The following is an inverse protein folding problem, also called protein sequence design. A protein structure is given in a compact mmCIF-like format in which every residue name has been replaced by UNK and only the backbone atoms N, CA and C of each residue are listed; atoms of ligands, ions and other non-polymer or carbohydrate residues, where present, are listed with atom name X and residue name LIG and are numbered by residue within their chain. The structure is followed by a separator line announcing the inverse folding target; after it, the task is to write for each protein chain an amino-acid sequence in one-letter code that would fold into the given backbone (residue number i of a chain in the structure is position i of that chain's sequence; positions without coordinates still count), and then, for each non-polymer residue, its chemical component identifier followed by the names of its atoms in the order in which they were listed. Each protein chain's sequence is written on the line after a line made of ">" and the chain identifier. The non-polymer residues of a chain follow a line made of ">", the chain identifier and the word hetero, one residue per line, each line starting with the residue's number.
data_IF_126077072093
#
_entry.id   IF_126077072093
#
_cell.length_a   1.000
_cell.length_b   1.000
_cell.length_c   1.000
_cell.angle_alpha   90.00
_cell.angle_beta   90.00
_cell.angle_gamma   90.00
#
_symmetry.space_group_name_H-M   'P 1'
#
loop_
_entity.id
_entity.type
_entity.pdbx_description
1 polymer ?
#
# COMPACT_ATOMS: atom_id res chain seq x y z
N UNK A 1 7.95 3.04 78.03
CA UNK A 1 7.43 3.54 76.49
C UNK A 1 7.86 2.98 75.43
N UNK A 2 6.89 1.83 74.29
CA UNK A 2 7.74 1.35 73.16
C UNK A 2 6.84 2.15 72.43
N UNK A 3 8.30 2.62 71.17
CA UNK A 3 7.54 2.80 70.28
C UNK A 3 7.26 1.85 69.34
N UNK A 4 6.11 2.30 68.62
CA UNK A 4 5.71 1.15 67.24
C UNK A 4 5.81 2.32 66.18
N UNK A 5 6.91 1.90 65.10
CA UNK A 5 7.21 2.32 64.04
C UNK A 5 6.02 1.20 62.66
N UNK A 6 5.41 1.89 62.15
CA UNK A 6 4.68 1.65 61.19
C UNK A 6 5.17 1.69 60.22
N UNK A 7 5.43 0.76 59.25
CA UNK A 7 5.88 0.41 57.41
C UNK A 7 5.05 0.59 57.07
N UNK A 8 4.62 1.77 56.30
CA UNK A 8 3.62 1.81 55.18
C UNK A 8 4.54 1.27 54.02
N UNK A 9 3.94 0.20 53.54
CA UNK A 9 3.88 -0.84 52.11
C UNK A 9 3.43 -0.06 50.79
N UNK A 10 3.91 0.73 50.34
CA UNK A 10 3.29 1.45 48.88
C UNK A 10 3.34 0.25 48.32
N UNK A 11 2.11 -0.63 48.08
CA UNK A 11 1.95 -1.49 46.42
C UNK A 11 1.75 -0.70 45.25
N UNK A 12 2.81 -0.84 44.34
CA UNK A 12 2.82 0.00 42.95
C UNK A 12 1.81 -1.47 41.95
N UNK A 13 0.72 -1.02 41.96
CA UNK A 13 0.04 -1.60 40.53
C UNK A 13 0.29 -2.12 39.70
N UNK A 14 1.34 -2.50 39.29
CA UNK A 14 1.84 -2.20 37.82
C UNK A 14 0.33 -3.00 37.11
N UNK A 15 -0.25 -1.48 36.34
CA UNK A 15 -1.53 -1.93 36.10
C UNK A 15 -0.56 -2.80 34.26
N UNK A 16 -0.78 -3.61 34.06
CA UNK A 16 -0.36 -4.34 32.41
C UNK A 16 -1.47 -4.28 31.63
N UNK A 17 -1.10 -2.94 31.14
CA UNK A 17 -2.33 -3.12 29.99
C UNK A 17 -2.32 -4.33 29.04
N UNK A 18 -3.05 -4.84 28.51
CA UNK A 18 -2.74 -5.76 27.69
C UNK A 18 -2.66 -5.17 26.16
N UNK A 19 -1.51 -4.87 25.98
CA UNK A 19 -1.54 -4.08 24.10
C UNK A 19 -1.72 -5.21 23.58
N UNK A 20 -2.57 -5.00 22.67
CA UNK A 20 -2.84 -5.93 21.82
C UNK A 20 -1.99 -6.19 21.00
N UNK A 21 -1.54 -7.42 20.68
CA UNK A 21 -0.24 -7.86 19.51
C UNK A 21 -0.46 -7.48 18.21
N UNK A 22 0.20 -7.02 17.47
CA UNK A 22 0.10 -6.57 16.36
C UNK A 22 0.44 -7.77 15.08
N UNK A 23 -0.35 -7.95 14.61
CA UNK A 23 -0.28 -9.40 13.72
C UNK A 23 -0.75 -8.85 12.31
N UNK A 24 0.06 -9.64 11.37
CA UNK A 24 -0.28 -9.69 9.51
C UNK A 24 -0.79 -10.91 9.88
N UNK A 25 -1.77 -10.87 8.83
CA UNK A 25 -2.44 -11.82 8.19
C UNK A 25 -3.43 -11.91 6.78
N UNK A 26 -3.05 -13.15 5.87
CA UNK A 26 -3.27 -13.03 4.65
C UNK A 26 -5.22 -12.60 4.98
N UNK A 27 -5.60 -12.21 4.02
CA UNK A 27 -6.73 -11.98 3.20
C UNK A 27 -7.09 -12.44 2.83
N UNK A 28 -8.41 -13.58 2.62
CA UNK A 28 -8.42 -14.24 1.78
C UNK A 28 -10.28 -13.93 1.30
N UNK A 29 -10.73 -14.78 -0.10
CA UNK A 29 -11.95 -14.48 -0.53
C UNK A 29 -12.33 -13.11 -1.61
N UNK A 30 -10.76 -12.17 -1.78
CA UNK A 30 -11.45 -11.46 -2.92
C UNK A 30 -11.23 -11.88 -4.33
N UNK A 31 -12.78 -11.33 -4.91
CA UNK A 31 -12.37 -11.86 -6.07
C UNK A 31 -12.03 -11.72 -7.22
N UNK A 32 -11.38 -12.53 -7.87
CA UNK A 32 -10.77 -12.72 -8.80
C UNK A 32 -10.89 -11.90 -10.07
N UNK A 33 -10.05 -11.41 -10.70
CA UNK A 33 -9.77 -10.45 -12.23
C UNK A 33 -9.06 -10.93 -12.57
N UNK A 34 -8.57 -12.14 -13.24
CA UNK A 34 -7.88 -12.80 -13.74
C UNK A 34 -7.58 -12.38 -15.64
N UNK A 35 -8.75 -11.43 -16.08
CA UNK A 35 -8.95 -11.33 -17.22
C UNK A 35 -8.63 -9.65 -17.38
N UNK A 36 -8.85 -9.53 -16.33
CA UNK A 36 -9.11 -8.01 -16.48
C UNK A 36 -7.62 -7.19 -17.02
N UNK A 37 -7.83 -6.09 -17.55
CA UNK A 37 -6.88 -5.42 -18.10
C UNK A 37 -6.09 -4.41 -17.97
N UNK A 38 -5.48 -3.06 -18.22
CA UNK A 38 -5.50 -1.60 -18.14
C UNK A 38 -4.34 -1.62 -19.05
N UNK A 39 -4.58 -0.54 -20.31
CA UNK A 39 -3.42 -0.48 -21.08
C UNK A 39 -3.52 1.58 -20.89
N UNK A 40 -2.34 2.01 -21.83
CA UNK A 40 -2.56 3.61 -21.58
C UNK A 40 -2.76 3.80 -22.96
N UNK A 41 -3.50 4.42 -23.26
CA UNK A 41 -4.01 4.35 -24.85
C UNK A 41 -3.09 5.96 -25.34
N UNK A 42 -3.32 7.19 -24.19
CA UNK A 42 -2.75 8.17 -24.46
C UNK A 42 -2.10 8.94 -23.33
N UNK A 43 -1.30 10.01 -23.00
CA UNK A 43 -0.84 10.55 -22.22
C UNK A 43 -0.57 11.79 -22.96
N UNK A 44 -1.07 12.94 -22.38
CA UNK A 44 -0.83 14.34 -23.14
C UNK A 44 -0.43 15.80 -21.85
N UNK A 45 0.51 16.17 -22.17
CA UNK A 45 0.23 17.66 -21.36
C UNK A 45 -0.15 18.75 -21.60
N UNK A 46 -1.72 19.29 -21.23
CA UNK A 46 -2.47 19.85 -21.12
C UNK A 46 -2.24 21.38 -21.06
N UNK A 47 -2.57 22.71 -21.35
CA UNK A 47 -2.60 23.88 -21.49
C UNK A 47 -2.51 24.32 -19.69
N UNK A 48 -3.30 23.77 -18.48
CA UNK A 48 -3.17 23.56 -17.39
C UNK A 48 -1.41 22.79 -16.84
N UNK A 49 -0.56 22.82 -17.53
CA UNK A 49 0.30 22.04 -17.08
C UNK A 49 0.14 20.86 -16.15
N UNK A 50 -0.55 19.72 -16.84
CA UNK A 50 -1.30 18.96 -15.87
C UNK A 50 -1.52 17.78 -17.46
N UNK A 51 -0.95 16.53 -16.70
CA UNK A 51 -1.17 15.48 -17.89
C UNK A 51 -2.76 14.97 -18.14
N UNK A 52 -2.86 14.84 -19.11
CA UNK A 52 -4.76 14.21 -19.70
C UNK A 52 -4.16 12.65 -19.68
N UNK A 53 -4.74 11.86 -19.05
CA UNK A 53 -4.74 10.35 -19.37
C UNK A 53 -5.31 9.39 -19.89
N UNK A 54 -5.72 8.55 -20.91
CA UNK A 54 -6.36 7.93 -21.53
C UNK A 54 -6.30 6.04 -21.56
N UNK A 55 -7.06 5.70 -20.68
CA UNK A 55 -6.79 4.54 -20.67
C UNK A 55 -8.12 3.14 -21.43
N UNK A 56 -7.57 2.50 -21.77
CA UNK A 56 -8.23 0.80 -22.25
C UNK A 56 -8.08 0.34 -21.11
N UNK A 57 -9.86 -0.03 -20.31
CA UNK A 57 -10.16 -1.02 -19.09
C UNK A 57 -11.12 -2.04 -19.98
N UNK A 58 -10.21 -3.64 -19.93
CA UNK A 58 -11.14 -4.60 -20.46
C UNK A 58 -11.38 -5.53 -19.00
N UNK A 59 -12.79 -6.26 -19.22
CA UNK A 59 -13.07 -7.26 -18.48
C UNK A 59 -13.12 -6.44 -17.03
N UNK A 60 -13.15 -5.47 -16.80
CA UNK A 60 -13.21 -4.56 -15.59
C UNK A 60 -13.80 -3.30 -15.52
N UNK A 61 -14.77 -3.37 -14.39
CA UNK A 61 -15.75 -2.11 -14.30
C UNK A 61 -15.34 -0.94 -13.17
N UNK A 62 -15.33 -0.09 -13.72
CA UNK A 62 -14.97 0.91 -13.16
C UNK A 62 -15.77 1.38 -12.27
N UNK A 63 -16.03 2.02 -10.64
CA UNK A 63 -16.64 2.31 -10.35
C UNK A 63 -18.09 1.26 -9.83
N UNK A 64 -18.15 0.19 -9.90
CA UNK A 64 -19.19 -1.05 -9.54
C UNK A 64 -18.24 -1.50 -8.30
N UNK A 65 -19.18 -1.52 -7.33
CA UNK A 65 -18.51 -1.88 -5.61
C UNK A 65 -18.14 -3.90 -5.79
N UNK A 66 -16.92 -3.99 -5.39
CA UNK A 66 -16.20 -5.30 -5.47
C UNK A 66 -17.47 -6.25 -4.79
N UNK A 67 -17.58 -7.38 -4.95
CA UNK A 67 -17.99 -8.14 -4.21
C UNK A 67 -17.55 -8.33 -2.49
N UNK A 68 -18.18 -8.37 -1.49
CA UNK A 68 -17.45 -8.16 -0.25
C UNK A 68 -17.00 -7.02 0.74
N UNK A 69 -17.32 -6.11 -0.58
CA UNK A 69 -17.11 -5.02 0.24
C UNK A 69 -17.98 -4.65 0.85
N UNK A 70 -17.47 -3.20 2.13
CA UNK A 70 -18.41 -3.27 3.36
C UNK A 70 -18.78 -4.07 4.50
N UNK A 71 -18.46 -5.80 4.08
CA UNK A 71 -18.63 -7.20 5.21
C UNK A 71 -17.61 -7.29 5.55
N UNK A 72 -16.16 -7.30 4.59
CA UNK A 72 -15.01 -7.65 4.89
C UNK A 72 -14.30 -7.12 5.88
N UNK A 73 -14.50 -5.75 6.71
CA UNK A 73 -13.97 -5.06 7.41
C UNK A 73 -12.90 -3.98 7.33
N UNK A 74 -13.10 -4.28 5.78
CA UNK A 74 -11.22 -3.78 5.38
C UNK A 74 -12.34 -1.72 5.00
N UNK A 75 -11.85 -0.57 5.16
CA UNK A 75 -12.05 0.50 4.81
C UNK A 75 -12.17 0.46 2.97
N UNK A 76 -13.55 0.87 2.41
CA UNK A 76 -14.12 0.55 1.23
C UNK A 76 -14.20 2.29 1.10
N UNK A 77 -13.94 2.51 -0.35
CA UNK A 77 -14.66 3.43 -1.36
C UNK A 77 -16.20 3.47 -2.04
N UNK A 78 -16.89 4.64 -1.62
CA UNK A 78 -18.03 4.56 -1.69
C UNK A 78 -18.29 4.73 -3.42
N UNK A 79 -17.65 5.05 -4.16
CA UNK A 79 -17.49 5.55 -5.59
C UNK A 79 -17.06 4.09 -6.04
N UNK A 80 -16.37 2.79 -5.46
CA UNK A 80 -16.27 1.61 -6.16
C UNK A 80 -15.02 1.36 -6.81
N UNK A 81 -14.62 0.75 -7.56
CA UNK A 81 -13.54 0.17 -8.56
C UNK A 81 -12.56 0.85 -9.41
N UNK A 82 -11.62 1.08 -9.33
CA UNK A 82 -10.78 2.45 -9.53
C UNK A 82 -9.33 1.78 -9.81
N UNK A 83 -8.89 2.96 -10.42
CA UNK A 83 -7.24 2.65 -10.62
C UNK A 83 -6.55 3.90 -10.01
N UNK A 84 -5.71 2.74 -9.49
CA UNK A 84 -4.65 3.64 -8.39
C UNK A 84 -3.65 4.20 -9.24
N UNK A 85 -2.97 5.05 -8.79
CA UNK A 85 -2.03 6.25 -9.79
C UNK A 85 -0.90 6.37 -8.73
N UNK A 86 0.61 5.43 -9.09
CA UNK A 86 1.17 5.91 -7.64
C UNK A 86 2.44 6.18 -8.70
N UNK A 87 2.93 7.84 -7.91
CA UNK A 87 4.16 8.24 -8.42
C UNK A 87 5.20 8.77 -7.82
N UNK A 88 6.22 8.03 -8.14
CA UNK A 88 8.06 7.98 -7.17
C UNK A 88 7.63 7.15 -6.01
N UNK A 89 6.77 5.81 -6.11
CA UNK A 89 5.95 5.45 -5.00
C UNK A 89 5.97 6.20 -3.81
N UNK A 90 5.07 7.34 -4.39
CA UNK A 90 4.49 8.01 -2.83
C UNK A 90 2.78 7.66 -2.98
N UNK A 91 2.11 8.16 -2.19
CA UNK A 91 0.29 7.92 -1.97
C UNK A 91 -0.09 7.78 -3.28
N UNK A 92 -0.87 7.09 -3.46
CA UNK A 92 -1.70 7.02 -4.79
C UNK A 92 -2.94 7.88 -4.84
N UNK A 93 -3.21 8.01 -5.70
CA UNK A 93 -4.48 8.64 -6.30
C UNK A 93 -5.41 7.67 -6.54
N UNK A 94 -6.52 7.96 -6.63
CA UNK A 94 -7.94 6.90 -6.96
C UNK A 94 -8.59 8.03 -7.88
N UNK A 95 -8.98 7.06 -9.40
CA UNK A 95 -10.20 7.95 -10.76
C UNK A 95 -10.62 6.53 -10.54
N UNK A 96 -11.64 6.77 -11.07
CA UNK A 96 -13.08 6.60 -10.85
C UNK A 96 -13.67 6.05 -12.47
N UNK A 97 -12.78 7.18 -13.29
CA UNK A 97 -12.82 6.99 -14.63
C UNK A 97 -11.67 6.81 -15.72
N UNK A 98 -11.71 5.99 -16.80
CA UNK A 98 -10.59 6.21 -17.60
C UNK A 98 -9.68 7.06 -17.91
N UNK A 99 -10.46 8.64 -18.07
CA UNK A 99 -10.00 9.28 -18.67
C UNK A 99 -9.88 10.69 -17.69
N UNK A 100 -8.59 11.09 -17.30
CA UNK A 100 -8.91 12.07 -15.70
C UNK A 100 -7.62 12.87 -16.44
N UNK A 101 -7.34 13.83 -15.54
CA UNK A 101 -6.00 15.21 -15.39
C UNK A 101 -5.77 14.75 -14.65
N UNK A 102 -4.30 15.05 -14.14
CA UNK A 102 -3.43 14.82 -13.14
C UNK A 102 -2.19 15.96 -13.27
N UNK A 103 -2.15 16.73 -12.41
CA UNK A 103 -0.56 17.68 -12.14
C UNK A 103 0.36 16.64 -11.45
N UNK A 104 1.90 16.18 -12.12
CA UNK A 104 2.87 16.02 -11.83
C UNK A 104 3.94 16.92 -11.59
N UNK A 105 4.85 16.55 -10.77
CA UNK A 105 5.77 18.02 -10.12
C UNK A 105 6.76 17.38 -11.50
N UNK A 106 7.52 18.75 -11.70
CA UNK A 106 8.34 18.81 -12.75
C UNK A 106 9.73 17.66 -12.36
N UNK A 107 10.59 17.14 -13.32
CA UNK A 107 11.31 15.96 -13.12
C UNK A 107 11.20 15.05 -13.39
N UNK A 108 12.20 14.23 -13.32
CA UNK A 108 11.90 12.41 -13.58
C UNK A 108 11.00 11.85 -12.89
N UNK A 109 10.12 11.05 -13.34
CA UNK A 109 8.86 10.56 -12.82
C UNK A 109 8.41 9.02 -13.06
N UNK A 110 8.96 8.01 -12.23
CA UNK A 110 8.25 7.11 -12.08
C UNK A 110 6.69 6.57 -11.65
N UNK A 111 5.67 6.31 -12.58
CA UNK A 111 4.02 6.03 -12.63
C UNK A 111 4.10 4.92 -12.65
N UNK A 112 3.39 4.29 -11.37
CA UNK A 112 2.42 2.82 -11.85
C UNK A 112 0.82 3.19 -11.65
N UNK A 113 0.36 2.61 -12.40
CA UNK A 113 -0.98 2.64 -12.73
C UNK A 113 -1.81 1.27 -12.31
N UNK A 114 -2.60 0.84 -11.78
CA UNK A 114 -3.04 -0.60 -11.95
C UNK A 114 -4.74 -0.70 -11.07
N UNK A 115 -5.13 -1.53 -11.69
CA UNK A 115 -6.66 -1.89 -11.37
C UNK A 115 -6.78 -2.19 -9.64
N UNK A 116 -7.62 -1.74 -8.82
CA UNK A 116 -8.19 -1.37 -7.60
C UNK A 116 -9.41 -1.74 -7.17
N UNK A 117 -9.77 -2.81 -6.19
CA UNK A 117 -11.28 -3.28 -5.31
C UNK A 117 -11.49 -1.88 -5.17
N UNK A 118 -13.22 -1.77 -4.84
CA UNK A 118 -13.43 -0.82 -3.96
C UNK A 118 -12.60 -0.57 -3.12
N UNK A 119 -12.18 -1.66 -2.05
CA UNK A 119 -11.59 -1.72 -0.85
C UNK A 119 -10.35 -1.94 -1.01
N UNK A 120 -9.79 -1.01 -2.09
CA UNK A 120 -8.32 -0.81 -2.23
C UNK A 120 -7.63 -1.68 -2.21
N UNK A 121 -7.46 -3.16 -2.53
CA UNK A 121 -6.66 -4.08 -3.14
C UNK A 121 -6.60 -4.25 -4.21
N UNK A 122 -5.48 -4.21 -4.51
CA UNK A 122 -4.51 -4.31 -6.48
C UNK A 122 -5.31 -5.25 -7.00
N UNK A 123 -5.51 -5.65 -8.12
CA UNK A 123 -5.86 -6.52 -8.86
C UNK A 123 -4.13 -7.08 -9.29
N UNK A 124 -4.05 -8.53 -8.63
CA UNK A 124 -2.79 -8.87 -8.81
C UNK A 124 -2.39 -9.86 -9.95
N UNK A 125 -2.82 -9.04 -11.41
CA UNK A 125 -2.38 -10.20 -13.14
C UNK A 125 -1.46 -9.11 -13.69
N UNK A 126 -0.61 -9.74 -14.54
CA UNK A 126 0.56 -8.77 -15.25
C UNK A 126 -0.11 -8.04 -16.23
N UNK A 127 -1.49 -8.21 -16.32
CA UNK A 127 -2.22 -7.30 -17.43
C UNK A 127 -2.78 -6.13 -16.91
N UNK A 128 -3.03 -6.01 -15.99
CA UNK A 128 -3.69 -5.07 -14.99
C UNK A 128 -3.27 -3.78 -14.20
N UNK A 129 -1.92 -3.46 -15.06
CA UNK A 129 -0.85 -2.63 -14.51
C UNK A 129 -0.57 -1.59 -15.96
N UNK A 130 -0.02 -0.56 -15.54
CA UNK A 130 1.03 0.13 -17.04
C UNK A 130 1.89 0.94 -15.75
N UNK A 131 3.42 0.31 -16.58
CA UNK A 131 4.13 1.33 -15.11
C UNK A 131 5.04 2.01 -16.43
N UNK A 132 5.11 3.30 -16.49
CA UNK A 132 5.74 4.23 -17.32
C UNK A 132 6.57 5.64 -16.81
N UNK A 133 7.39 6.48 -17.23
CA UNK A 133 8.29 7.50 -16.64
C UNK A 133 7.81 8.91 -17.52
N UNK A 134 7.39 9.70 -16.75
CA UNK A 134 7.45 11.04 -17.18
C UNK A 134 8.55 11.74 -17.21
N UNK A 135 8.49 12.89 -17.57
CA UNK A 135 9.74 14.07 -17.35
C UNK A 135 11.72 13.90 -17.21
N UNK A 136 12.27 14.35 -17.01
CA UNK A 136 13.68 14.37 -16.94
C UNK A 136 14.30 15.66 -17.81
N UNK A 137 15.59 16.18 -17.25
CA UNK A 137 16.55 16.86 -17.87
C UNK A 137 17.57 16.43 -18.65
N UNK A 138 18.02 17.20 -19.95
CA UNK A 138 18.88 16.11 -20.94
C UNK A 138 19.91 15.31 -20.07
N UNK A 139 20.22 15.49 -18.81
CA UNK A 139 21.44 14.85 -18.49
C UNK A 139 20.59 13.92 -17.16
N UNK A 140 19.25 13.39 -17.14
CA UNK A 140 18.67 12.80 -16.44
C UNK A 140 18.66 11.07 -16.76
N UNK A 141 19.68 10.47 -16.74
CA UNK A 141 19.00 9.01 -17.09
C UNK A 141 17.44 8.65 -16.95
N UNK A 142 17.22 7.94 -17.53
CA UNK A 142 15.53 7.26 -17.68
C UNK A 142 15.74 6.13 -16.08
N UNK A 143 14.95 5.68 -15.51
CA UNK A 143 14.48 4.75 -14.77
C UNK A 143 14.61 3.52 -15.67
N UNK A 144 15.49 2.67 -15.66
CA UNK A 144 15.52 1.27 -16.12
C UNK A 144 13.88 0.60 -15.91
N UNK A 145 13.00 0.43 -16.73
CA UNK A 145 11.82 0.04 -16.45
C UNK A 145 11.40 -1.52 -16.05
N UNK A 146 12.92 -2.24 -16.65
CA UNK A 146 13.05 -3.48 -16.67
C UNK A 146 13.65 -3.73 -15.31
N UNK A 147 13.91 -3.44 -14.67
CA UNK A 147 14.71 -3.37 -12.83
C UNK A 147 12.91 -3.69 -11.64
N UNK A 148 13.70 -4.33 -10.77
CA UNK A 148 12.37 -4.30 -10.15
C UNK A 148 11.95 -3.74 -8.86
N UNK A 149 10.96 -3.75 -8.59
CA UNK A 149 9.94 -2.77 -8.45
C UNK A 149 8.85 -3.14 -7.18
N UNK A 150 8.71 -2.66 -5.77
CA UNK A 150 7.83 -2.20 -5.44
C UNK A 150 7.63 -1.51 -5.08
N UNK A 151 6.03 -1.06 -5.00
CA UNK A 151 5.11 0.24 -4.81
C UNK A 151 4.12 -0.16 -3.75
N UNK A 152 4.38 1.09 -2.68
CA UNK A 152 3.23 0.67 -1.47
C UNK A 152 2.21 1.28 -1.47
N UNK A 153 1.51 0.57 -1.96
CA UNK A 153 -0.12 0.58 -2.26
C UNK A 153 -0.84 1.23 -0.33
N UNK A 154 -1.24 0.67 0.46
CA UNK A 154 -1.75 0.28 1.40
C UNK A 154 -1.20 0.07 2.83
N UNK A 155 -1.12 0.21 4.26
CA UNK A 155 -2.48 1.61 4.00
C UNK A 155 -1.96 3.45 4.38
N UNK A 156 -3.01 4.26 4.14
CA UNK A 156 -2.33 5.20 3.70
C UNK A 156 -3.64 5.67 4.12
N UNK A 157 -2.89 7.36 4.71
CA UNK A 157 -3.74 8.81 5.20
C UNK A 157 -4.69 8.08 6.63
N UNK A 158 -5.77 8.75 6.84
CA UNK A 158 -6.28 9.04 8.03
C UNK A 158 -7.59 7.48 8.59
N UNK A 159 -7.74 6.52 9.30
CA UNK A 159 -8.57 5.45 9.45
C UNK A 159 -9.19 6.00 10.61
N UNK A 160 -10.66 6.02 10.52
CA UNK A 160 -11.60 6.12 11.77
C UNK A 160 -12.66 4.97 12.11
N UNK A 161 -13.02 5.04 13.63
CA UNK A 161 -13.81 4.40 13.73
C UNK A 161 -13.76 2.67 13.44
N UNK A 162 -14.70 2.10 12.98
CA UNK A 162 -14.69 0.78 12.52
C UNK A 162 -13.20 0.58 11.66
N UNK A 163 -13.02 1.30 10.92
CA UNK A 163 -11.71 1.27 10.22
C UNK A 163 -10.18 1.04 10.40
N UNK A 164 -9.96 1.12 12.11
CA UNK A 164 -9.08 1.25 12.77
C UNK A 164 -8.64 -0.39 13.18
N UNK A 165 -9.42 -1.15 13.37
CA UNK A 165 -9.48 -2.46 13.79
C UNK A 165 -8.95 -3.47 12.49
N UNK A 166 -8.88 -2.55 11.32
CA UNK A 166 -8.48 -3.78 10.03
C UNK A 166 -7.71 -3.04 9.08
N UNK A 167 -6.22 -3.31 9.09
CA UNK A 167 -5.98 -2.15 8.27
C UNK A 167 -5.43 -3.41 7.19
N UNK A 168 -5.62 -2.98 6.16
CA UNK A 168 -5.34 -3.75 4.21
C UNK A 168 -3.80 -2.94 4.52
N UNK A 169 -2.85 -4.06 3.95
CA UNK A 169 -1.49 -4.13 3.40
C UNK A 169 -1.21 -4.66 2.48
N UNK A 170 -1.37 -3.84 1.63
CA UNK A 170 -1.46 -3.88 -0.40
C UNK A 170 -0.10 -3.37 -0.55
N UNK A 171 0.48 -4.44 -1.66
CA UNK A 171 1.46 -3.65 -2.64
C UNK A 171 1.70 -3.80 -3.88
N UNK A 172 2.08 -3.65 -4.62
CA UNK A 172 2.43 -3.73 -6.08
C UNK A 172 3.66 -4.01 -6.36
N UNK A 173 4.22 -5.37 -6.96
CA UNK A 173 4.94 -5.86 -7.56
C UNK A 173 5.44 -5.69 -9.02
N UNK A 174 6.34 -5.45 -9.44
CA UNK A 174 6.81 -5.60 -11.22
C UNK A 174 8.23 -5.54 -11.85
N UNK A 175 7.89 -6.48 -12.32
CA UNK A 175 9.10 -7.12 -12.78
C UNK A 175 10.33 -8.50 -11.92
N UNK A 176 9.36 -8.96 -10.61
CA UNK A 176 9.83 -9.67 -9.71
C UNK A 176 8.62 -10.35 -9.02
N UNK A 177 8.96 -11.44 -8.51
CA UNK A 177 8.20 -12.28 -7.94
C UNK A 177 8.97 -12.52 -6.34
N UNK A 178 7.73 -13.25 -5.39
CA UNK A 178 8.15 -13.49 -4.44
C UNK A 178 7.97 -15.03 -3.77
N UNK A 179 8.41 -15.45 -3.02
CA UNK A 179 8.62 -16.72 -2.55
C UNK A 179 9.17 -17.44 -1.43
N UNK A 180 9.05 -18.41 -0.54
CA UNK A 180 9.84 -18.97 0.07
C UNK A 180 11.65 -18.86 0.02
N UNK A 181 12.05 -19.67 -1.00
CA UNK A 181 13.78 -19.57 -1.50
C UNK A 181 13.91 -17.96 -2.08
N UNK A 182 13.09 -17.11 -2.72
CA UNK A 182 13.27 -16.18 -3.53
C UNK A 182 13.37 -14.79 -2.77
N UNK A 183 12.67 -13.80 -3.55
CA UNK A 183 12.98 -12.72 -2.67
C UNK A 183 11.57 -12.58 -2.18
N UNK A 184 11.81 -11.74 -1.34
CA UNK A 184 10.72 -11.22 -0.04
C UNK A 184 10.27 -10.02 0.32
N UNK A 185 9.32 -9.66 1.00
CA UNK A 185 9.16 -8.13 1.34
C UNK A 185 8.85 -8.03 2.72
N UNK A 186 10.12 -7.56 3.23
CA UNK A 186 9.79 -7.13 4.74
C UNK A 186 9.22 -6.30 5.15
N UNK A 187 7.79 -6.53 5.85
CA UNK A 187 6.81 -5.60 6.64
C UNK A 187 7.23 -4.90 7.61
N UNK A 188 7.50 -3.99 8.16
CA UNK A 188 7.60 -3.43 9.63
C UNK A 188 6.63 -2.39 9.95
N UNK A 189 5.55 -3.02 11.08
CA UNK A 189 5.14 -1.81 11.59
C UNK A 189 5.01 -1.65 12.94
N UNK A 190 5.39 -0.87 13.10
CA UNK A 190 5.18 -0.04 14.70
C UNK A 190 7.09 -1.02 15.45
N UNK A 191 8.06 -1.23 14.52
CA UNK A 191 8.92 -1.67 14.77
C UNK A 191 8.78 -3.51 14.72
N UNK A 192 7.73 -3.83 14.84
CA UNK A 192 7.30 -5.19 14.30
C UNK A 192 7.58 -5.74 13.19
N UNK A 193 8.36 -6.62 12.85
CA UNK A 193 8.39 -6.93 11.34
C UNK A 193 8.15 -8.40 10.69
N UNK A 194 7.78 -8.75 9.77
CA UNK A 194 6.83 -9.36 9.40
C UNK A 194 8.11 -10.19 7.98
N UNK A 195 7.99 -11.11 7.45
CA UNK A 195 8.64 -11.89 6.41
C UNK A 195 6.80 -12.40 5.65
N UNK A 196 6.97 -11.68 4.19
CA UNK A 196 6.07 -12.19 3.13
C UNK A 196 6.74 -12.41 1.94
N UNK A 197 6.18 -13.79 1.86
CA UNK A 197 7.10 -14.35 0.77
C UNK A 197 5.58 -15.28 -0.14
N UNK A 198 4.72 -14.27 -0.15
CA UNK A 198 3.55 -14.81 -1.21
C UNK A 198 2.84 -13.18 -1.37
N UNK A 199 2.26 -12.78 -2.57
CA UNK A 199 2.34 -11.55 -3.21
C UNK A 199 0.59 -11.86 -3.18
N UNK A 200 -0.33 -12.05 -1.91
CA UNK A 200 -1.36 -11.83 -1.87
C UNK A 200 -1.72 -10.54 -0.38
N UNK A 201 -2.96 -10.12 -0.43
CA UNK A 201 -3.47 -9.01 0.15
C UNK A 201 -3.44 -9.34 1.60
N UNK A 202 -3.16 -8.81 2.53
CA UNK A 202 -2.93 -8.69 4.12
C UNK A 202 -3.47 -7.80 5.18
N UNK A 203 -3.79 -8.39 5.92
CA UNK A 203 -4.52 -7.16 7.11
C UNK A 203 -3.54 -7.14 8.37
N UNK A 204 -3.56 -5.74 8.78
CA UNK A 204 -2.77 -6.09 10.05
C UNK A 204 -3.92 -5.22 11.29
N UNK A 205 -3.89 -6.49 12.30
CA UNK A 205 -4.71 -6.30 13.08
C UNK A 205 -4.09 -6.10 14.71
N UNK A 206 -4.48 -5.59 15.90
CA UNK A 206 -4.22 -4.91 16.87
C UNK A 206 -2.81 -3.51 17.35
N UNK A 207 -3.16 -2.27 16.41
CA UNK A 207 -2.95 -1.03 15.78
C UNK A 207 -3.66 -0.92 17.58
N UNK A 208 -2.76 0.23 17.97
CA UNK A 208 -3.25 1.40 19.02
C UNK A 208 -4.19 2.50 17.98
N UNK A 209 -4.54 3.30 18.58
CA UNK A 209 -5.15 4.70 18.35
C UNK A 209 -3.82 5.60 17.94
N UNK A 210 -3.68 6.50 17.55
CA UNK A 210 -2.29 7.25 16.89
C UNK A 210 -1.92 7.41 15.52
N UNK A 211 -0.53 7.59 15.72
CA UNK A 211 -0.01 7.47 14.47
C UNK A 211 0.94 6.00 14.22
N UNK A 212 0.91 5.21 13.08
CA UNK A 212 1.47 3.69 13.07
C UNK A 212 2.17 4.23 11.76
N UNK A 213 3.61 3.39 12.05
CA UNK A 213 4.36 3.40 10.69
C UNK A 213 4.89 2.43 10.15
N UNK A 214 4.81 1.55 8.92
CA UNK A 214 4.72 1.07 8.11
C UNK A 214 5.96 1.29 7.33
N UNK A 215 6.81 0.72 7.12
CA UNK A 215 7.90 0.21 6.11
C UNK A 215 8.10 -0.88 5.96
N UNK A 216 8.24 -1.09 4.21
CA UNK A 216 8.09 -2.01 3.30
C UNK A 216 9.59 -1.90 2.35
N UNK A 217 10.30 -3.15 2.56
CA UNK A 217 11.93 -3.49 1.95
C UNK A 217 11.61 -4.55 1.03
N UNK A 218 11.61 -4.47 -0.04
CA UNK A 218 12.17 -5.56 -1.20
C UNK A 218 13.29 -6.14 -0.78
N UNK A 219 13.65 -7.41 -0.61
CA UNK A 219 14.83 -7.97 0.15
C UNK A 219 15.00 -9.24 -0.93
N UNK A 220 16.43 -9.78 -0.59
CA UNK A 220 17.20 -11.18 -1.22
C UNK A 220 16.39 -12.43 -0.65
N UNK A 221 16.79 -13.69 -1.00
CA UNK A 221 16.81 -14.59 -0.09
C UNK A 221 17.76 -14.76 0.83
N UNK A 222 18.55 -13.83 1.20
CA UNK A 222 19.80 -13.68 1.82
C UNK A 222 19.53 -12.83 3.42
N UNK A 223 17.69 -12.32 2.80
CA UNK A 223 17.58 -10.85 3.93
C UNK A 223 18.17 -9.52 3.24
N UNK A 224 18.91 -9.52 2.26
CA UNK A 224 19.48 -8.26 2.25
C UNK A 224 18.82 -7.26 0.99
N UNK A 225 17.67 -6.08 1.00
CA UNK A 225 17.89 -4.73 0.64
C UNK A 225 18.53 -4.64 -0.62
N UNK A 226 17.42 -5.36 -1.68
CA UNK A 226 17.68 -5.43 -3.05
C UNK A 226 17.41 -3.67 -3.34
N UNK A 227 18.73 -3.01 -3.88
CA UNK A 227 19.13 -1.50 -4.97
C UNK A 227 18.39 -1.30 -5.45
N UNK A 228 17.15 -1.26 -5.71
CA UNK A 228 16.48 -0.86 -6.75
C UNK A 228 15.58 0.86 -6.27
N UNK A 229 15.01 1.45 -6.97
CA UNK A 229 14.44 2.81 -7.00
C UNK A 229 13.61 2.42 -6.06
N UNK A 230 13.45 3.31 -5.07
CA UNK A 230 12.29 3.79 -4.55
C UNK A 230 12.36 2.74 -3.06
N UNK A 231 13.15 1.60 -3.05
CA UNK A 231 13.35 0.32 -2.19
C UNK A 231 14.73 0.98 -0.75
N UNK A 232 14.19 0.90 -0.06
CA UNK A 232 13.02 0.69 0.93
C UNK A 232 11.52 1.49 0.51
N UNK A 233 10.99 1.64 1.37
CA UNK A 233 9.37 2.86 1.26
C UNK A 233 9.06 2.73 2.46
N UNK A 234 8.84 3.74 3.33
CA UNK A 234 7.75 4.12 4.47
C UNK A 234 6.87 5.18 4.71
N UNK A 235 5.94 4.92 5.50
CA UNK A 235 4.68 5.59 5.43
C UNK A 235 3.95 5.67 6.77
N UNK A 236 3.62 7.02 7.01
CA UNK A 236 2.97 7.18 8.18
C UNK A 236 1.39 7.10 8.00
N UNK A 237 0.25 6.57 8.81
CA UNK A 237 -0.57 6.43 8.61
C UNK A 237 -1.32 6.78 10.22
N UNK A 238 -2.93 7.54 10.16
CA UNK A 238 -3.08 7.49 11.43
C UNK A 238 -4.31 7.51 11.76
N UNK A 239 -4.62 6.72 12.88
CA UNK A 239 -5.96 5.78 13.80
C UNK A 239 -6.60 7.02 14.44
N UNK A 240 -7.87 6.74 14.24
CA UNK A 240 -8.81 7.91 15.52
C UNK A 240 -10.24 7.50 15.88
#
# INVERSE_FOLDING_TARGET
>A
MKKITYYLSLFIIFSCANESEITLKKFEGSPEFQEAKLSLNSFDLNENSAYDFSFNVENYQLGDQTDGAGVNGLANSAQGQHIHMIVNNGPYSAHYESEFSKQINEGKNLILFFLSRSFHESVKNPNAFTLMQTGGVDNDQPYDLSSEFLFYSRPKGVYKGADTKKLLLDFYLVNTEISPQGNKVRATVNGKEFIIDEWVPYYIEGLQIGEVTVKLELINSNGELIDVPFNPVERKVTLE
#
